data_IF_223725166838
#
_entry.id   IF_223725166838
#
_cell.length_a   1.000
_cell.length_b   1.000
_cell.length_c   1.000
_cell.angle_alpha   90.00
_cell.angle_beta   90.00
_cell.angle_gamma   90.00
#
_symmetry.space_group_name_H-M   'P 1'
#
loop_
_entity.id
_entity.type
_entity.pdbx_description
1 polymer ?
#
# COMPACT_ATOMS: atom_id res chain seq x y z
N UNK A 1 -9.84 -5.55 3.78
CA UNK A 1 -10.50 -4.32 3.93
C UNK A 1 -9.58 -3.14 3.43
N UNK A 2 -10.22 -1.82 3.32
CA UNK A 2 -9.02 -0.66 3.34
C UNK A 2 -8.22 -0.45 2.05
N UNK A 3 -8.29 -1.68 1.35
CA UNK A 3 -7.54 -1.85 0.12
C UNK A 3 -7.62 -0.61 -0.88
N UNK A 4 -8.94 -0.19 -1.30
CA UNK A 4 -9.38 1.10 -2.22
C UNK A 4 -8.20 2.26 -1.73
N UNK A 5 -7.43 3.17 -2.93
CA UNK A 5 -6.81 4.04 -2.45
C UNK A 5 -7.48 5.49 -2.63
N UNK A 6 -7.33 6.55 -2.66
CA UNK A 6 -7.90 8.22 -2.98
C UNK A 6 -7.66 8.41 -4.40
N UNK A 7 -8.50 8.93 -4.72
CA UNK A 7 -7.97 8.84 -6.32
C UNK A 7 -6.93 9.67 -6.25
N UNK A 8 -6.56 10.82 -5.94
CA UNK A 8 -5.56 12.05 -5.63
C UNK A 8 -4.14 11.52 -5.08
N UNK A 9 -3.93 10.25 -4.57
CA UNK A 9 -2.99 9.32 -4.47
C UNK A 9 -2.62 8.55 -5.71
N UNK A 10 -3.51 7.66 -6.95
CA UNK A 10 -3.08 7.52 -7.98
C UNK A 10 -2.93 8.86 -9.05
N UNK A 11 -3.68 9.81 -8.92
CA UNK A 11 -2.95 10.70 -10.05
C UNK A 11 -1.78 11.08 -9.68
N UNK A 12 -1.33 11.33 -8.05
CA UNK A 12 -0.08 11.60 -8.04
C UNK A 12 0.70 10.50 -8.31
N UNK A 13 0.99 9.12 -8.46
CA UNK A 13 1.36 8.41 -9.45
C UNK A 13 1.25 8.48 -10.44
N UNK A 14 0.26 8.59 -11.09
CA UNK A 14 0.05 8.80 -12.74
C UNK A 14 0.65 10.05 -12.78
N UNK A 15 1.35 11.11 -12.05
CA UNK A 15 2.11 12.10 -12.48
C UNK A 15 3.51 12.14 -12.32
N UNK A 16 4.13 10.63 -11.95
CA UNK A 16 5.49 10.40 -12.03
C UNK A 16 6.02 9.87 -13.57
N UNK A 17 7.31 10.20 -13.64
CA UNK A 17 7.91 9.69 -14.98
C UNK A 17 7.69 8.28 -14.73
N UNK A 18 7.62 7.67 -15.95
CA UNK A 18 7.74 6.62 -16.68
C UNK A 18 8.56 5.53 -16.35
N UNK A 19 10.06 6.01 -16.18
CA UNK A 19 11.41 5.43 -15.94
C UNK A 19 12.23 5.90 -14.41
N UNK A 20 10.52 6.53 -13.70
CA UNK A 20 11.04 6.81 -12.28
C UNK A 20 11.10 5.63 -11.49
N UNK A 21 12.44 5.00 -10.85
CA UNK A 21 12.43 4.05 -9.66
C UNK A 21 10.98 3.69 -9.11
N UNK A 22 10.69 2.43 -8.90
CA UNK A 22 9.12 1.90 -8.73
C UNK A 22 9.34 1.96 -6.62
N UNK A 23 10.49 2.26 -6.49
CA UNK A 23 10.67 2.41 -4.67
C UNK A 23 10.68 3.62 -4.41
N UNK A 24 11.05 4.76 -5.40
CA UNK A 24 10.57 5.98 -5.51
C UNK A 24 9.65 6.66 -5.13
N UNK A 25 8.87 5.94 -6.55
CA UNK A 25 7.28 6.60 -6.41
C UNK A 25 6.28 5.42 -5.58
N UNK A 26 6.61 4.45 -4.91
CA UNK A 26 6.13 3.72 -3.61
C UNK A 26 6.55 4.72 -2.32
N UNK A 27 7.59 5.13 -2.09
CA UNK A 27 7.40 5.68 -0.56
C UNK A 27 6.66 7.12 -1.12
N UNK A 28 6.61 7.80 -2.05
CA UNK A 28 6.11 8.87 -2.03
C UNK A 28 4.85 9.20 -2.48
N UNK A 29 4.51 8.16 -2.84
CA UNK A 29 2.95 7.66 -2.54
C UNK A 29 2.48 7.30 -1.14
N UNK A 30 3.20 6.18 -0.45
CA UNK A 30 3.17 5.94 1.09
C UNK A 30 3.14 7.16 1.90
N UNK A 31 4.31 8.11 1.31
CA UNK A 31 3.59 9.57 2.22
C UNK A 31 2.72 10.52 2.02
N UNK A 32 2.29 10.49 0.34
CA UNK A 32 1.43 11.29 0.20
C UNK A 32 -0.20 10.93 0.63
N UNK A 33 0.02 9.32 0.84
CA UNK A 33 -1.55 9.29 1.58
C UNK A 33 -1.72 9.65 3.07
N UNK A 34 -0.68 10.00 3.83
CA UNK A 34 -0.73 11.01 5.06
C UNK A 34 -1.80 11.85 4.44
N UNK A 35 -2.15 12.65 3.52
CA UNK A 35 -2.27 14.09 3.89
C UNK A 35 -3.89 13.53 3.31
N UNK A 36 -4.42 12.88 3.02
CA UNK A 36 -5.74 12.05 3.11
C UNK A 36 -6.25 11.29 4.18
N UNK A 37 -5.64 11.61 5.40
CA UNK A 37 -6.14 10.64 6.38
C UNK A 37 -5.58 11.89 8.08
N UNK A 38 -6.35 13.34 7.66
CA UNK A 38 -6.08 14.45 9.19
C UNK A 38 -6.64 13.49 10.13
N UNK A 39 -7.68 12.63 9.74
CA UNK A 39 -8.01 12.25 11.14
C UNK A 39 -6.84 11.29 12.05
N UNK A 40 -5.88 11.12 11.56
CA UNK A 40 -4.50 10.53 11.86
C UNK A 40 -3.16 11.35 12.37
N UNK A 41 -3.58 12.61 12.09
CA UNK A 41 -2.33 13.41 11.93
C UNK A 41 -2.27 13.55 13.35
N UNK A 42 -0.95 13.62 13.96
CA UNK A 42 -0.93 14.21 15.73
C UNK A 42 -0.89 15.72 15.82
N UNK A 43 -0.22 16.18 14.59
CA UNK A 43 0.04 17.69 14.32
C UNK A 43 -1.50 18.50 14.43
N UNK A 44 -2.61 17.82 13.95
CA UNK A 44 -3.99 18.34 13.57
C UNK A 44 -5.10 17.78 15.00
N UNK A 45 -4.82 16.41 15.12
CA UNK A 45 -5.59 16.16 16.37
C UNK A 45 -5.24 16.06 17.51
N UNK A 46 -3.82 16.31 17.85
CA UNK A 46 -2.69 15.93 19.53
C UNK A 46 -2.35 14.51 19.33
N UNK A 47 -1.79 14.09 20.56
CA UNK A 47 -1.22 13.00 20.31
C UNK A 47 -1.82 11.77 21.01
N UNK A 48 -3.18 12.22 21.51
CA UNK A 48 -4.14 11.34 22.40
C UNK A 48 -4.54 10.60 21.30
N UNK A 49 -4.28 10.78 19.97
CA UNK A 49 -4.49 9.70 19.18
C UNK A 49 -4.24 8.38 19.20
N UNK A 50 -2.85 8.29 19.88
CA UNK A 50 -2.11 7.26 20.23
C UNK A 50 -2.30 6.78 21.32
N UNK A 51 -3.40 6.82 22.27
CA UNK A 51 -3.76 6.06 23.65
C UNK A 51 -4.39 5.48 23.22
N UNK A 52 -5.44 5.27 22.08
CA UNK A 52 -6.58 4.45 21.90
C UNK A 52 -5.93 3.04 20.87
N UNK A 53 -6.09 1.86 21.19
CA UNK A 53 -5.58 0.67 20.36
C UNK A 53 -6.41 0.66 18.91
N UNK A 54 -7.69 1.11 19.25
CA UNK A 54 -8.31 0.52 18.32
C UNK A 54 -8.08 1.88 17.14
N UNK A 55 -7.51 2.61 17.75
CA UNK A 55 -7.45 3.74 16.13
C UNK A 55 -6.08 3.41 15.78
N UNK A 56 -4.59 2.92 16.37
CA UNK A 56 -4.03 2.64 16.02
C UNK A 56 -3.94 1.63 15.21
N UNK A 57 -4.57 0.53 15.63
CA UNK A 57 -4.87 -0.79 14.96
C UNK A 57 -5.35 -0.21 13.56
N UNK A 58 -6.27 0.64 13.23
CA UNK A 58 -7.22 1.25 12.47
C UNK A 58 -6.61 1.47 11.51
N UNK A 59 -5.38 2.34 11.19
CA UNK A 59 -4.22 2.62 10.61
C UNK A 59 -3.21 1.96 10.31
N UNK A 60 -3.26 0.97 11.40
CA UNK A 60 -2.21 -0.75 10.43
C UNK A 60 -2.70 -1.15 9.43
N UNK A 61 -4.23 -1.28 10.11
CA UNK A 61 -4.90 -2.02 8.52
C UNK A 61 -5.11 -1.12 7.62
N UNK A 62 -5.32 -0.07 7.52
CA UNK A 62 -5.11 1.16 6.38
C UNK A 62 -3.79 0.70 5.59
N UNK A 63 -2.65 1.02 5.98
CA UNK A 63 -1.48 1.07 5.36
C UNK A 63 -1.36 -0.48 4.94
N UNK A 64 -1.19 -1.26 5.59
CA UNK A 64 -1.43 -2.82 5.33
C UNK A 64 -2.26 -3.16 3.88
N UNK A 65 -3.21 -2.58 4.08
CA UNK A 65 -4.23 -2.78 3.28
C UNK A 65 -4.37 -1.36 1.98
N UNK A 66 -3.58 -0.53 1.80
CA UNK A 66 -3.46 -0.10 -0.02
C UNK A 66 -2.20 0.10 0.08
N UNK A 67 -1.36 -0.56 0.87
CA UNK A 67 0.24 -1.12 0.12
C UNK A 67 0.46 -1.69 -1.25
N UNK A 68 -0.66 -2.94 -1.15
CA UNK A 68 -0.31 -3.64 -2.63
C UNK A 68 -1.04 -3.08 -3.53
N UNK A 69 -2.25 -1.84 -3.49
CA UNK A 69 -2.71 -1.33 -4.07
C UNK A 69 -1.59 0.18 -5.03
N UNK A 70 -1.27 0.45 -3.90
CA UNK A 70 -0.33 1.56 -4.08
C UNK A 70 0.62 0.86 -4.95
N UNK A 71 1.26 -0.36 -4.71
CA UNK A 71 2.70 -0.94 -5.28
C UNK A 71 2.37 -1.68 -6.98
N UNK A 72 1.08 -1.85 -6.89
CA UNK A 72 0.60 -2.18 -8.49
C UNK A 72 0.30 -0.97 -9.25
N UNK A 73 -0.10 0.21 -8.92
CA UNK A 73 -0.21 1.09 -9.43
C UNK A 73 0.80 1.76 -9.85
N UNK A 74 2.29 1.71 -9.17
CA UNK A 74 3.36 2.18 -9.17
C UNK A 74 4.08 1.00 -10.61
N UNK A 75 3.86 -0.33 -10.45
CA UNK A 75 3.95 -1.05 -11.24
C UNK A 75 3.56 -0.32 -12.81
N UNK A 76 2.15 -0.21 -12.50
CA UNK A 76 1.90 -0.44 -13.83
C UNK A 76 1.23 1.11 -14.89
N UNK A 77 2.05 1.91 -13.68
CA UNK A 77 2.40 3.15 -14.26
C UNK A 77 3.76 3.32 -15.09
N UNK A 78 4.51 2.56 -14.47
CA UNK A 78 6.01 2.07 -15.23
C UNK A 78 5.66 1.24 -16.55
N UNK A 79 4.98 0.41 -16.47
CA UNK A 79 4.37 -0.26 -17.78
C UNK A 79 3.32 0.41 -18.51
N UNK A 80 3.29 2.02 -18.57
CA UNK A 80 2.43 2.13 -19.06
C UNK A 80 0.85 2.23 -18.91
N UNK A 81 0.60 1.72 -18.57
CA UNK A 81 -0.72 1.25 -17.83
C UNK A 81 -1.45 2.16 -17.14
N UNK A 82 -3.04 2.22 -17.28
CA UNK A 82 -3.49 2.76 -16.32
C UNK A 82 -3.72 1.48 -14.32
N UNK A 83 -3.71 2.17 -13.32
CA UNK A 83 -4.15 1.87 -12.46
C UNK A 83 -5.61 0.59 -12.28
N UNK A 84 -5.36 -0.23 -11.73
CA UNK A 84 -6.54 -1.35 -11.42
C UNK A 84 -7.17 -1.17 -10.51
N UNK A 85 -8.31 -1.05 -9.52
CA UNK A 85 -8.67 -1.10 -8.05
C UNK A 85 -8.83 -2.50 -7.81
N UNK A 86 -8.61 -2.30 -6.41
CA UNK A 86 -8.52 -3.51 -5.65
C UNK A 86 -10.11 -4.21 -5.99
N UNK A 87 -10.50 -5.41 -5.97
CA UNK A 87 -11.95 -6.14 -5.71
C UNK A 87 -11.76 -7.01 -4.21
N UNK A 88 -12.96 -6.73 -3.91
CA UNK A 88 -13.07 -7.10 -2.31
C UNK A 88 -13.07 -8.80 -2.19
N UNK A 89 -13.83 -9.60 -3.27
CA UNK A 89 -13.86 -10.69 -3.53
C UNK A 89 -12.34 -11.55 -3.37
N UNK A 90 -11.72 -11.20 -3.37
CA UNK A 90 -9.86 -11.97 -3.36
C UNK A 90 -9.50 -11.85 -2.37
N UNK A 91 -8.54 -12.78 -2.20
CA UNK A 91 -7.41 -12.99 -0.60
C UNK A 91 -6.40 -11.66 -0.76
N UNK A 92 -5.69 -11.16 -0.06
CA UNK A 92 -4.34 -10.38 -0.17
C UNK A 92 -3.42 -10.57 -1.25
N UNK A 93 -3.20 -11.93 -1.65
CA UNK A 93 -1.74 -11.57 -2.75
C UNK A 93 -2.93 -12.07 -3.81
N UNK A 94 -4.18 -12.60 -3.95
CA UNK A 94 -4.64 -13.24 -5.31
C UNK A 94 -4.87 -11.65 -5.66
N UNK A 95 -5.46 -10.58 -4.94
CA UNK A 95 -5.49 -9.22 -5.10
C UNK A 95 -4.79 -8.17 -5.55
N UNK A 96 -3.31 -8.39 -5.09
CA UNK A 96 -2.24 -8.29 -5.66
C UNK A 96 -2.11 -8.34 -7.00
N UNK A 97 -2.12 -9.87 -7.27
CA UNK A 97 -2.08 -10.61 -8.73
C UNK A 97 -2.86 -10.00 -9.56
N UNK A 98 -4.08 -9.49 -9.12
CA UNK A 98 -5.26 -9.18 -9.99
C UNK A 98 -4.82 -7.99 -10.21
N UNK A 99 -4.50 -6.76 -9.58
CA UNK A 99 -4.20 -5.44 -9.77
C UNK A 99 -3.20 -5.26 -11.00
N UNK A 100 -1.96 -6.29 -10.81
CA UNK A 100 -1.01 -6.34 -11.93
C UNK A 100 -1.53 -6.70 -13.12
N UNK A 101 -2.35 -8.40 -13.24
CA UNK A 101 -2.46 -8.59 -14.67
C UNK A 101 -3.73 -8.77 -15.61
N UNK A 102 -4.81 -7.87 -14.35
CA UNK A 102 -6.25 -7.71 -14.82
C UNK A 102 -6.47 -7.18 -16.33
N UNK A 103 -6.00 -6.10 -16.50
CA UNK A 103 -5.88 -5.21 -16.80
C UNK A 103 -7.44 -4.49 -17.52
N UNK A 104 -7.92 -4.53 -16.41
CA UNK A 104 -9.64 -4.15 -16.49
C UNK A 104 -10.48 -5.47 -16.38
N UNK A 105 -10.08 -6.42 -16.46
CA UNK A 105 -11.07 -7.49 -16.72
C UNK A 105 -11.51 -7.49 -15.25
N UNK A 106 -13.07 -7.06 -14.91
CA UNK A 106 -13.16 -7.88 -13.55
C UNK A 106 -13.74 -9.24 -13.26
N UNK A 107 -13.54 -10.33 -14.22
CA UNK A 107 -13.85 -11.82 -14.17
C UNK A 107 -11.92 -12.25 -14.04
N UNK A 108 -11.12 -11.81 -14.30
CA UNK A 108 -9.83 -12.33 -14.16
C UNK A 108 -9.52 -13.06 -12.74
N UNK A 109 -9.10 -14.50 -12.83
CA UNK A 109 -8.61 -14.66 -11.58
C UNK A 109 -7.27 -15.39 -11.82
N UNK A 110 -6.42 -14.43 -10.97
CA UNK A 110 -5.24 -14.98 -10.43
C UNK A 110 -4.48 -16.30 -10.71
N UNK A 111 -3.53 -16.85 -11.54
CA UNK A 111 -3.61 -18.64 -11.05
C UNK A 111 -3.48 -18.87 -9.38
N UNK A 112 -4.55 -20.27 -8.91
CA UNK A 112 -3.93 -19.94 -7.71
C UNK A 112 -2.68 -20.40 -6.73
N UNK A 113 -1.79 -21.02 -7.57
CA UNK A 113 -0.39 -21.31 -7.44
C UNK A 113 0.33 -20.35 -7.26
N UNK A 114 0.40 -19.36 -8.03
CA UNK A 114 1.14 -18.13 -8.08
C UNK A 114 0.34 -17.14 -6.74
N UNK A 115 -0.87 -16.89 -6.83
CA UNK A 115 -1.26 -16.47 -5.40
C UNK A 115 -0.72 -17.15 -4.20
N UNK A 116 -0.63 -18.67 -4.02
CA UNK A 116 0.09 -19.44 -3.13
C UNK A 116 1.53 -19.13 -2.70
N UNK A 117 2.52 -19.02 -4.00
CA UNK A 117 4.33 -19.00 -3.75
C UNK A 117 3.79 -17.54 -3.49
N UNK A 118 2.81 -16.19 -3.55
CA UNK A 118 3.21 -14.94 -3.39
C UNK A 118 2.79 -14.71 -2.02
N UNK A 119 1.72 -15.55 -1.66
CA UNK A 119 1.62 -15.54 0.01
C UNK A 119 2.65 -16.01 0.99
N UNK A 120 3.34 -16.82 0.57
CA UNK A 120 4.13 -17.38 0.90
C UNK A 120 5.62 -16.26 1.30
N UNK A 121 5.63 -15.94 -0.23
CA UNK A 121 6.52 -14.75 -0.35
C UNK A 121 6.40 -13.56 0.83
N UNK A 122 5.19 -13.35 1.36
CA UNK A 122 5.15 -11.84 1.77
C UNK A 122 5.18 -12.68 3.65
N UNK A 123 4.54 -13.63 3.61
CA UNK A 123 4.85 -13.89 4.95
C UNK A 123 6.23 -14.24 5.56
N UNK A 124 7.53 -14.44 4.53
CA UNK A 124 8.70 -15.19 5.10
C UNK A 124 9.72 -13.75 4.88
N UNK A 125 8.87 -12.21 4.37
CA UNK A 125 9.42 -11.01 4.41
C UNK A 125 9.02 -9.87 4.93
N UNK A 126 7.66 -10.62 5.66
CA UNK A 126 6.50 -9.90 7.03
C UNK A 126 8.16 -9.30 7.61
N UNK A 127 8.93 -9.90 8.09
CA UNK A 127 9.46 -9.42 9.69
C UNK A 127 11.67 -10.06 9.54
N UNK A 128 12.03 -8.92 9.59
CA UNK A 128 13.49 -9.51 9.72
C UNK A 128 14.47 -8.25 11.14
N UNK A 129 13.50 -8.61 12.36
CA UNK A 129 14.21 -7.75 12.93
C UNK A 129 14.67 -6.24 12.96
N UNK A 130 15.75 -5.42 13.61
CA UNK A 130 15.88 -4.33 13.68
C UNK A 130 16.53 -4.01 12.18
N UNK A 131 16.48 -4.65 11.31
CA UNK A 131 16.97 -4.34 9.82
C UNK A 131 16.74 -2.57 9.78
N UNK A 132 17.29 -2.10 8.53
CA UNK A 132 17.89 -0.65 8.04
C UNK A 132 16.24 0.20 8.33
N UNK A 133 15.35 -0.80 7.47
CA UNK A 133 14.09 -0.52 7.12
C UNK A 133 12.92 -0.10 8.62
N UNK A 134 13.68 -1.47 9.57
CA UNK A 134 13.11 -1.03 10.45
C UNK A 134 13.45 0.09 11.70
N UNK A 135 14.72 0.49 11.57
CA UNK A 135 15.31 1.11 12.51
C UNK A 135 15.03 2.33 11.97
N UNK A 136 14.79 2.58 11.12
CA UNK A 136 14.49 3.88 9.96
C UNK A 136 12.63 4.56 10.35
N UNK A 137 11.73 3.50 10.47
CA UNK A 137 10.36 3.42 10.84
C UNK A 137 10.67 4.18 12.06
N UNK A 138 11.13 3.16 12.74
CA UNK A 138 11.21 3.71 14.58
C UNK A 138 11.79 5.04 15.02
N UNK A 139 12.75 4.96 14.32
CA UNK A 139 13.11 6.29 14.26
C UNK A 139 12.58 7.81 14.14
N UNK A 140 11.68 7.35 12.93
CA UNK A 140 10.62 8.46 12.46
C UNK A 140 9.79 8.36 13.32
N UNK A 141 8.81 7.43 13.83
CA UNK A 141 7.63 7.22 14.61
C UNK A 141 8.28 7.81 15.84
N UNK A 142 9.17 8.00 15.91
CA UNK A 142 9.34 8.52 17.81
C UNK A 142 9.28 9.59 18.17
N UNK A 143 9.04 10.73 17.24
CA UNK A 143 8.83 12.06 17.26
C UNK A 143 7.68 12.39 17.61
N UNK A 144 6.66 10.68 17.52
CA UNK A 144 5.22 11.35 17.24
C UNK A 144 4.68 11.62 15.94
#
# INVERSE_FOLDING_TARGET
QHSAVPQGVLDIIQSMPHDAHPMGVLVSAMSALSIFHPDANPALRGQDIYDSKQVRDKQIVRIIGKAPTIAAAAYLRMAGRPPVLPSANLSYAENFLYMLDSLGNRSYKPNPRLARVLDILFILHAEHEMNCSTAAARHLASSG
#
